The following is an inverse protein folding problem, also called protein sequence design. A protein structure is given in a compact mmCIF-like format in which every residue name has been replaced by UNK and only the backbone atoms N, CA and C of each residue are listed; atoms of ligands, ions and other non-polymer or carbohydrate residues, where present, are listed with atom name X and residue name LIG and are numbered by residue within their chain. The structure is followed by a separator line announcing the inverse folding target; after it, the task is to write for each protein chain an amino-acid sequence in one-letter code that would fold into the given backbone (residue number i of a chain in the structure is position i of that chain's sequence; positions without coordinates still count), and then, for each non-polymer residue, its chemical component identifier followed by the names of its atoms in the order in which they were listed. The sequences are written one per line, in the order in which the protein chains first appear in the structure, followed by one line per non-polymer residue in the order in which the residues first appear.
data_IF_425940545066
#
_entry.id   IF_425940545066
#
_cell.length_a   1.000
_cell.length_b   1.000
_cell.length_c   1.000
_cell.angle_alpha   90.00
_cell.angle_beta   90.00
_cell.angle_gamma   90.00
#
_symmetry.space_group_name_H-M   'P 1'
#
loop_
_entity.id
_entity.type
_entity.pdbx_description
1 polymer ?
#
# COMPACT_ATOMS: atom_id res chain seq x y z
N UNK A 1 -13.39 25.93 -6.09
CA UNK A 1 -12.57 25.40 -5.52
C UNK A 1 -11.72 23.65 -5.29
N UNK A 2 -10.21 24.03 -5.79
CA UNK A 2 -9.28 23.30 -6.56
C UNK A 2 -8.14 23.24 -5.82
N UNK A 3 -7.92 22.29 -4.72
CA UNK A 3 -6.86 21.64 -4.05
C UNK A 3 -6.98 20.69 -3.28
N UNK A 4 -7.08 19.22 -4.30
CA UNK A 4 -6.99 17.91 -4.00
C UNK A 4 -6.28 17.09 -4.46
N UNK A 5 -5.53 17.55 -5.60
CA UNK A 5 -4.44 16.78 -6.09
C UNK A 5 -2.62 16.68 -5.23
N UNK A 6 -2.72 17.13 -4.19
CA UNK A 6 -1.81 16.70 -3.50
C UNK A 6 -1.70 15.82 -1.82
N UNK A 7 -2.73 15.79 -1.47
CA UNK A 7 -2.98 14.49 -0.54
C UNK A 7 -3.08 13.16 -1.21
N UNK A 8 -3.65 12.70 -2.26
CA UNK A 8 -3.98 11.96 -2.80
C UNK A 8 -2.56 11.16 -3.60
N UNK A 9 -1.81 11.62 -4.30
CA UNK A 9 -0.30 11.41 -4.59
C UNK A 9 0.95 10.78 -3.10
N UNK A 10 0.38 11.03 -2.19
CA UNK A 10 1.16 11.07 -0.85
C UNK A 10 0.44 9.84 -0.35
N UNK A 11 -0.71 9.56 -0.53
CA UNK A 11 -1.31 8.19 -0.27
C UNK A 11 -1.11 7.44 -1.30
N UNK A 12 -1.16 7.29 -2.35
CA UNK A 12 -0.90 6.69 -3.14
C UNK A 12 0.62 5.86 -3.13
N UNK A 13 1.65 7.22 -3.18
CA UNK A 13 3.05 6.76 -2.79
C UNK A 13 3.37 5.72 -1.20
N UNK A 14 2.52 6.10 -0.49
CA UNK A 14 2.50 5.51 0.96
C UNK A 14 1.98 3.92 0.74
N UNK A 15 0.74 3.93 0.25
CA UNK A 15 0.18 2.28 -0.56
C UNK A 15 0.84 1.45 -1.26
N UNK A 16 1.27 2.03 -2.06
CA UNK A 16 2.90 1.21 -3.11
C UNK A 16 3.94 1.05 -2.25
N UNK A 17 4.40 1.57 -1.34
CA UNK A 17 6.00 1.22 -0.42
C UNK A 17 4.73 -0.08 0.79
N UNK A 18 3.90 0.15 1.09
CA UNK A 18 3.12 -0.62 2.23
C UNK A 18 3.53 -2.18 1.22
N UNK A 19 2.83 -1.94 0.11
CA UNK A 19 2.16 -3.24 -0.13
C UNK A 19 3.49 -3.95 -1.05
N UNK A 20 4.36 -3.00 -1.33
CA UNK A 20 6.14 -3.62 -1.64
C UNK A 20 6.66 -4.26 -0.19
N UNK A 21 6.27 -3.65 0.74
CA UNK A 21 7.14 -4.07 1.59
C UNK A 21 6.33 -5.15 2.10
N UNK A 22 5.08 -5.36 1.91
CA UNK A 22 4.57 -6.50 2.48
C UNK A 22 4.21 -7.86 1.72
N UNK A 23 4.85 -7.82 0.45
CA UNK A 23 5.75 -9.16 -0.49
C UNK A 23 6.10 -10.04 0.60
N UNK A 24 6.79 -9.74 1.40
CA UNK A 24 7.69 -10.94 2.44
C UNK A 24 6.70 -11.46 3.52
N UNK A 25 5.33 -10.69 4.08
CA UNK A 25 4.67 -10.53 5.51
C UNK A 25 5.34 -9.82 6.35
N UNK A 26 4.73 -8.81 6.64
CA UNK A 26 4.39 -7.82 7.92
C UNK A 26 3.84 -7.98 8.46
N UNK A 27 4.22 -7.22 10.45
CA UNK A 27 3.10 -7.08 11.19
C UNK A 27 2.82 -5.59 10.83
N UNK A 28 1.75 -5.52 11.50
CA UNK A 28 1.08 -3.66 11.87
C UNK A 28 2.29 -3.27 12.53
N UNK A 29 2.91 -3.96 13.24
CA UNK A 29 4.27 -2.89 13.87
C UNK A 29 5.12 -2.81 12.93
N UNK A 30 5.79 -3.26 12.26
CA UNK A 30 6.72 -3.00 11.19
C UNK A 30 6.06 -2.18 10.46
N UNK A 31 5.18 -1.76 9.77
CA UNK A 31 4.28 -1.11 8.84
C UNK A 31 4.65 -0.04 9.86
N UNK A 32 3.73 0.08 10.90
CA UNK A 32 4.14 1.29 11.66
C UNK A 32 5.69 1.44 12.05
N UNK A 33 6.63 1.36 12.00
CA UNK A 33 8.05 1.35 12.38
C UNK A 33 8.88 1.94 10.73
N UNK A 34 8.57 1.20 9.91
CA UNK A 34 9.37 1.22 8.78
C UNK A 34 8.77 2.71 8.41
N UNK A 35 7.16 3.29 8.36
CA UNK A 35 6.56 4.63 7.81
C UNK A 35 6.25 5.51 8.64
N UNK A 36 6.35 5.50 9.91
CA UNK A 36 6.25 6.14 11.02
C UNK A 36 5.02 6.31 11.27
N UNK A 37 4.10 5.75 10.91
CA UNK A 37 2.55 5.66 10.89
C UNK A 37 2.28 5.59 12.44
N UNK A 38 1.15 6.37 12.85
CA UNK A 38 0.32 6.17 14.04
C UNK A 38 -0.20 4.78 13.91
N UNK A 39 -0.90 3.87 15.28
CA UNK A 39 -1.61 2.85 15.35
C UNK A 39 -2.67 3.57 14.87
N UNK A 40 -3.72 3.91 14.89
CA UNK A 40 -4.50 4.48 14.17
C UNK A 40 -4.88 4.58 12.66
N UNK A 41 -3.84 5.35 12.46
CA UNK A 41 -3.23 5.39 10.60
C UNK A 41 -2.85 4.07 10.03
N UNK A 42 -2.16 3.26 10.66
CA UNK A 42 -1.99 1.59 10.60
C UNK A 42 -3.23 0.63 10.32
N UNK A 43 -4.25 0.81 11.45
CA UNK A 43 -5.47 0.17 11.04
C UNK A 43 -6.23 0.85 10.15
N UNK A 44 -6.66 1.67 9.68
CA UNK A 44 -7.28 2.56 9.03
C UNK A 44 -6.46 1.68 7.22
N UNK A 45 -5.54 2.26 7.34
CA UNK A 45 -4.67 1.37 5.95
C UNK A 45 -4.92 0.29 5.51
N UNK A 46 -4.19 -0.66 6.63
CA UNK A 46 -4.67 -2.42 6.74
C UNK A 46 -6.31 -2.86 6.17
N UNK A 47 -7.15 -1.94 6.82
CA UNK A 47 -8.40 -2.39 6.67
C UNK A 47 -9.21 -1.43 5.44
N UNK A 48 -8.69 -0.72 4.89
CA UNK A 48 -8.86 -0.15 3.68
C UNK A 48 -8.16 -1.47 2.40
N UNK A 49 -6.62 -1.82 2.21
CA UNK A 49 -6.18 -2.07 1.48
C UNK A 49 -6.77 -3.86 1.37
N UNK A 50 -6.91 -4.39 2.80
CA UNK A 50 -7.96 -5.84 3.13
C UNK A 50 -8.98 -5.81 2.10
N UNK A 51 -10.18 -5.24 2.28
CA UNK A 51 -11.28 -4.65 1.60
C UNK A 51 -10.95 -4.33 0.54
N UNK A 52 -9.78 -3.72 -0.33
CA UNK A 52 -9.28 -3.57 -1.74
C UNK A 52 -9.26 -4.86 -2.11
N UNK A 53 -8.63 -5.92 -1.68
CA UNK A 53 -8.28 -7.61 -1.79
C UNK A 53 -6.88 -7.32 -2.58
N UNK A 54 -6.21 -5.89 -1.64
CA UNK A 54 -4.48 -5.54 -2.43
C UNK A 54 -3.78 -6.40 -1.15
N UNK A 55 -4.30 -6.48 0.62
CA UNK A 55 -3.61 -7.33 1.34
C UNK A 55 -4.13 -8.24 1.93
N UNK A 56 -3.67 -9.17 2.29
CA UNK A 56 -4.26 -10.32 3.07
C UNK A 56 -3.54 -10.61 4.52
N UNK A 57 -4.63 -10.44 5.28
CA UNK A 57 -4.05 -11.18 6.73
C UNK A 57 -4.25 -12.27 7.09
N UNK A 58 -3.13 -12.88 7.64
CA UNK A 58 -2.95 -14.13 7.87
C UNK A 58 -3.00 -14.20 9.29
N UNK A 59 -4.44 -14.46 10.01
CA UNK A 59 -4.83 -14.22 11.83
C UNK A 59 -3.78 -15.01 12.18
N UNK A 60 -3.97 -16.62 12.04
CA UNK A 60 -2.67 -17.27 12.76
C UNK A 60 -1.23 -17.22 13.24
N UNK A 61 -0.83 -16.34 12.23
CA UNK A 61 0.34 -15.48 12.44
C UNK A 61 0.82 -14.10 12.56
N UNK A 62 -0.52 -13.16 12.29
CA UNK A 62 -0.34 -11.83 12.25
C UNK A 62 0.23 -11.12 11.55
N UNK A 63 0.55 -11.77 10.16
CA UNK A 63 1.07 -11.60 8.98
C UNK A 63 -0.10 -10.85 8.01
N UNK A 64 0.55 -9.51 7.33
CA UNK A 64 0.19 -8.73 5.96
C UNK A 64 0.72 -9.19 5.34
N UNK A 65 -0.02 -9.89 3.88
CA UNK A 65 0.72 -10.36 2.71
C UNK A 65 0.34 -9.68 1.35
N UNK A 66 1.25 -8.99 0.39
CA UNK A 66 0.58 -8.46 -0.95
C UNK A 66 -0.25 -9.81 -1.21
N UNK A 67 -1.34 -9.36 -2.12
CA UNK A 67 -2.35 -10.34 -3.02
C UNK A 67 -1.75 -10.03 -4.00
N UNK A 68 -2.29 -11.62 -5.11
CA UNK A 68 -1.63 -11.64 -6.88
C UNK A 68 -2.69 -10.13 -7.29
N UNK A 69 -4.08 -9.69 -6.94
CA UNK A 69 -3.94 -8.07 -7.38
C UNK A 69 -3.34 -7.02 -6.74
N UNK A 70 -2.90 -7.29 -5.30
CA UNK A 70 -2.24 -6.51 -5.12
C UNK A 70 -0.77 -5.89 -5.92
N UNK A 71 -0.31 -7.42 -6.37
CA UNK A 71 1.10 -6.98 -7.06
C UNK A 71 0.27 -6.26 -8.86
N UNK A 72 -0.69 -6.53 -9.07
CA UNK A 72 -1.01 -5.84 -10.56
C UNK A 72 -1.39 -4.27 -9.98
N UNK A 73 -2.18 -3.98 -9.17
CA UNK A 73 -2.31 -3.07 -9.19
C UNK A 73 -0.63 -1.74 -8.91
N UNK A 74 0.63 -2.41 -7.70
CA UNK A 74 2.15 -1.83 -7.86
C UNK A 74 2.16 -2.13 -9.38
N UNK A 75 2.28 -2.87 -10.44
CA UNK A 75 2.69 -2.98 -11.56
C UNK A 75 2.03 -1.94 -12.61
N UNK A 76 0.46 -1.26 -12.40
CA UNK A 76 -0.30 -0.40 -13.11
C UNK A 76 0.34 0.92 -12.09
N UNK A 77 0.83 1.07 -11.23
CA UNK A 77 1.07 2.18 -10.70
C UNK A 77 2.85 2.40 -10.89
N UNK A 78 3.36 1.62 -11.13
CA UNK A 78 4.81 1.92 -12.13
C UNK A 78 4.53 2.48 -12.94
N UNK A 79 3.74 1.62 -13.76
CA UNK A 79 3.62 1.91 -15.70
C UNK A 79 3.06 3.51 -15.56
N UNK A 80 2.18 3.73 -14.69
CA UNK A 80 1.38 5.00 -14.94
C UNK A 80 2.57 6.11 -14.54
N UNK A 81 3.62 6.12 -13.98
CA UNK A 81 4.64 7.10 -13.72
C UNK A 81 6.02 6.78 -14.27
N UNK A 82 6.12 5.80 -15.33
CA UNK A 82 6.89 6.01 -16.29
C UNK A 82 5.94 7.20 -17.42
N UNK A 83 6.83 7.77 -18.03
CA UNK A 83 5.94 8.91 -19.36
C UNK A 83 6.89 7.36 -20.33
N UNK A 84 5.98 7.28 -21.41
CA UNK A 84 6.33 6.65 -22.35
C UNK A 84 6.98 7.16 -22.97
N UNK A 85 8.55 6.86 -23.47
CA UNK A 85 9.27 7.03 -23.64
C UNK A 85 8.71 6.29 -25.22
N UNK A 86 7.66 6.68 -26.11
CA UNK A 86 7.69 6.55 -27.30
C UNK A 86 8.54 6.84 -28.35
N UNK A 87 9.56 6.40 -28.59
CA UNK A 87 10.69 6.92 -29.60
C UNK A 87 9.92 7.83 -31.14
#
# INVERSE_FOLDING_TARGET
MGLTSNSDEHDDKLVEKVLEFAKEGVTKKDIMERFSLSRPRVRRLTAELVNKDLLRQHVSINLFLTTARGNIYLRKMRSKRKPSKLL
#
